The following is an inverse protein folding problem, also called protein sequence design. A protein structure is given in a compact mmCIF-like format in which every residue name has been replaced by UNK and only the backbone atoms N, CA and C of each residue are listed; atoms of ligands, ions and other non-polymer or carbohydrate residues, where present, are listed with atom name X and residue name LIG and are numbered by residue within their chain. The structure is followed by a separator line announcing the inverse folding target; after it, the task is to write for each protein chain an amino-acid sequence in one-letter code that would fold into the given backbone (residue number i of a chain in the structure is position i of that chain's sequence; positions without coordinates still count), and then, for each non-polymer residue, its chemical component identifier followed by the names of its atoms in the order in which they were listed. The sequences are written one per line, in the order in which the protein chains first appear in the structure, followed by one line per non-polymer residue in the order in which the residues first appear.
data_IF_013932418921
#
_entry.id   IF_013932418921
#
_cell.length_a   1.000
_cell.length_b   1.000
_cell.length_c   1.000
_cell.angle_alpha   90.00
_cell.angle_beta   90.00
_cell.angle_gamma   90.00
#
_symmetry.space_group_name_H-M   'P 1'
#
loop_
_entity.id
_entity.type
_entity.pdbx_description
1 polymer ?
#
# COMPACT_ATOMS: atom_id res chain seq x y z
N UNK A 1 -0.38 7.97 -19.60
CA UNK A 1 -0.68 7.21 -18.53
C UNK A 1 0.76 7.20 -17.29
N UNK A 2 -0.04 7.78 -16.34
CA UNK A 2 1.34 7.93 -15.36
C UNK A 2 1.56 7.21 -14.45
N UNK A 3 3.26 6.70 -15.12
CA UNK A 3 3.77 5.67 -13.66
C UNK A 3 3.44 6.10 -12.49
N UNK A 4 2.77 4.93 -11.72
CA UNK A 4 2.84 5.07 -9.93
C UNK A 4 4.33 5.10 -9.85
N UNK A 5 4.71 6.54 -9.13
CA UNK A 5 6.16 6.59 -8.47
C UNK A 5 6.41 5.90 -7.54
N UNK A 6 7.37 5.02 -7.31
CA UNK A 6 7.80 4.32 -5.61
C UNK A 6 8.52 5.64 -5.09
N UNK A 7 8.24 6.19 -3.79
CA UNK A 7 8.98 6.79 -3.23
C UNK A 7 10.62 6.51 -3.10
N UNK A 8 11.44 7.37 -3.77
CA UNK A 8 13.12 6.96 -3.70
C UNK A 8 14.12 7.56 -1.96
N UNK A 9 12.98 8.01 -1.20
CA UNK A 9 13.61 8.31 0.00
C UNK A 9 12.89 8.48 1.14
N UNK A 10 13.30 8.16 2.04
CA UNK A 10 12.45 7.76 3.62
C UNK A 10 12.44 9.23 4.05
N UNK A 11 11.09 9.05 4.59
CA UNK A 11 10.82 10.40 5.66
C UNK A 11 11.73 10.97 6.65
N UNK A 12 11.88 12.55 6.62
CA UNK A 12 13.21 13.03 7.43
C UNK A 12 12.24 12.53 8.80
N UNK A 13 13.26 13.12 10.02
CA UNK A 13 12.72 13.29 11.26
C UNK A 13 11.73 14.48 11.31
N UNK A 14 11.78 15.43 11.04
CA UNK A 14 11.01 16.14 10.76
C UNK A 14 9.40 16.17 10.55
N UNK A 15 9.25 15.72 9.32
CA UNK A 15 7.93 15.31 8.67
C UNK A 15 7.65 14.07 9.34
N UNK A 16 8.37 13.15 10.07
CA UNK A 16 7.86 12.00 11.04
C UNK A 16 7.09 12.75 12.09
N UNK A 17 8.10 13.74 12.86
CA UNK A 17 7.17 14.33 13.75
C UNK A 17 5.68 15.22 13.30
N UNK A 18 5.86 15.94 12.47
CA UNK A 18 4.89 16.98 12.03
C UNK A 18 3.68 16.34 11.55
N UNK A 19 3.64 14.80 10.76
CA UNK A 19 2.82 13.52 10.27
C UNK A 19 2.36 13.22 11.53
N UNK A 20 2.72 13.01 12.83
CA UNK A 20 2.58 12.30 13.96
C UNK A 20 1.21 13.00 14.53
N UNK A 21 1.67 14.95 14.66
CA UNK A 21 1.16 16.16 14.92
C UNK A 21 0.02 16.51 13.97
N UNK A 22 0.23 16.36 12.55
CA UNK A 22 -1.13 16.50 11.98
C UNK A 22 -1.95 15.47 11.85
N UNK A 23 -1.96 14.03 11.53
CA UNK A 23 -2.40 12.81 12.05
C UNK A 23 -3.24 12.94 13.05
N UNK A 24 -2.90 13.23 14.19
CA UNK A 24 -3.70 13.20 15.49
C UNK A 24 -4.73 14.36 15.36
N UNK A 25 -4.58 15.28 15.28
CA UNK A 25 -5.60 16.46 14.72
C UNK A 25 -6.56 16.58 13.75
N UNK A 26 -6.12 15.87 12.73
CA UNK A 26 -7.13 14.81 11.47
C UNK A 26 -8.00 14.27 11.96
N UNK A 27 -7.54 13.31 12.92
CA UNK A 27 -8.18 12.34 13.44
C UNK A 27 -9.52 12.51 13.82
N UNK A 28 -9.49 13.61 14.58
CA UNK A 28 -10.25 14.10 15.22
C UNK A 28 -11.69 15.17 14.59
N UNK A 29 -10.90 15.78 13.07
CA UNK A 29 -11.47 16.27 12.45
C UNK A 29 -12.75 15.12 11.58
N UNK A 30 -12.13 14.53 11.60
CA UNK A 30 -12.64 13.48 10.59
C UNK A 30 -13.84 12.04 11.13
N UNK A 31 -14.17 12.22 12.70
CA UNK A 31 -15.08 11.95 13.46
C UNK A 31 -16.71 12.59 12.89
N UNK A 32 -16.61 13.56 11.70
CA UNK A 32 -17.67 13.47 11.10
C UNK A 32 -18.36 12.75 10.64
N UNK A 33 -19.54 13.07 10.25
CA UNK A 33 -20.85 12.14 9.19
C UNK A 33 -20.85 12.98 8.22
N UNK A 34 -20.44 14.18 7.57
CA UNK A 34 -20.06 14.79 6.56
C UNK A 34 -19.64 14.01 5.17
N UNK A 35 -20.09 14.00 4.47
CA UNK A 35 -19.24 13.82 3.08
C UNK A 35 -18.23 14.47 2.27
N UNK A 36 -17.88 15.74 2.65
CA UNK A 36 -17.41 16.57 2.38
C UNK A 36 -16.83 17.01 3.26
N UNK A 37 -15.59 17.83 3.34
CA UNK A 37 -14.80 18.78 4.16
C UNK A 37 -14.17 19.66 3.53
N UNK A 38 -14.00 21.17 4.31
CA UNK A 38 -13.63 22.47 3.32
C UNK A 38 -12.01 22.50 4.22
N UNK A 39 -10.91 22.53 3.26
CA UNK A 39 -9.55 23.12 3.80
C UNK A 39 -9.21 24.54 3.41
N UNK A 40 -8.54 24.97 4.31
CA UNK A 40 -8.57 26.59 3.64
C UNK A 40 -6.94 26.31 4.02
N UNK A 41 -6.22 26.65 2.54
CA UNK A 41 -4.48 26.67 2.02
C UNK A 41 -4.20 27.76 2.32
N UNK A 42 -3.36 28.08 2.86
CA UNK A 42 -2.45 29.74 2.90
C UNK A 42 -0.87 29.56 2.33
N UNK A 43 -1.39 30.58 1.34
CA UNK A 43 0.15 30.90 0.54
C UNK A 43 1.03 31.78 0.94
N UNK A 44 2.32 31.56 0.52
CA UNK A 44 4.09 32.38 0.94
C UNK A 44 3.37 34.32 0.83
N UNK A 45 2.30 34.45 0.40
CA UNK A 45 1.63 36.05 0.70
C UNK A 45 0.61 35.86 1.83
N UNK A 46 -0.13 34.91 1.93
CA UNK A 46 -0.50 35.27 3.50
C UNK A 46 -2.51 34.90 2.47
N UNK A 47 -2.69 34.95 1.40
CA UNK A 47 -3.87 34.80 0.92
C UNK A 47 -4.39 33.00 0.81
N UNK A 48 -5.47 33.13 1.57
CA UNK A 48 -6.27 31.95 1.62
C UNK A 48 -7.33 31.36 0.62
N UNK A 49 -6.65 30.30 0.44
CA UNK A 49 -7.78 29.37 -0.47
C UNK A 49 -8.35 28.05 0.02
N UNK A 50 -9.79 28.28 -0.33
CA UNK A 50 -10.57 27.10 0.43
C UNK A 50 -10.63 25.76 -0.69
N UNK A 51 -10.85 25.00 0.03
CA UNK A 51 -10.86 23.30 -0.97
C UNK A 51 -11.91 22.69 -0.21
N UNK A 52 -12.83 22.50 -1.17
CA UNK A 52 -13.69 20.88 -0.47
C UNK A 52 -12.98 19.62 -1.22
N UNK A 53 -13.28 18.71 -0.33
CA UNK A 53 -12.93 17.66 -0.47
C UNK A 53 -13.46 16.45 0.02
N UNK A 54 -13.43 15.07 -0.56
CA UNK A 54 -14.22 14.06 0.24
C UNK A 54 -14.13 13.66 1.50
N UNK A 55 -14.46 13.66 2.39
CA UNK A 55 -13.97 13.06 3.85
C UNK A 55 -13.39 11.74 3.61
N UNK A 56 -13.85 10.55 2.43
CA UNK A 56 -13.30 9.36 1.99
C UNK A 56 -11.62 9.63 1.44
N UNK A 57 -11.10 11.18 1.03
CA UNK A 57 -9.66 11.36 0.55
C UNK A 57 -9.15 12.00 1.60
N UNK A 58 -9.73 12.46 2.85
CA UNK A 58 -9.17 12.85 3.80
C UNK A 58 -8.82 11.72 4.60
N UNK A 59 -9.49 10.56 5.16
CA UNK A 59 -9.03 9.31 5.63
C UNK A 59 -8.07 8.67 5.11
N UNK A 60 -7.98 9.04 3.74
CA UNK A 60 -6.87 8.48 3.08
C UNK A 60 -5.73 8.83 3.36
N UNK A 61 -5.67 10.18 3.22
CA UNK A 61 -4.62 10.80 3.87
C UNK A 61 -4.02 10.74 5.39
N UNK A 62 -4.80 10.31 6.38
CA UNK A 62 -5.00 9.87 7.65
C UNK A 62 -3.79 8.49 7.51
N UNK A 63 -4.48 7.96 6.72
CA UNK A 63 -3.51 6.52 6.50
C UNK A 63 -1.92 7.23 6.31
N UNK A 64 -2.22 8.06 4.99
CA UNK A 64 -0.71 8.31 4.41
C UNK A 64 0.16 8.81 5.81
N UNK A 65 -0.95 9.48 6.79
CA UNK A 65 0.46 10.10 8.18
C UNK A 65 0.60 9.46 8.81
N UNK A 66 -0.20 8.68 8.84
CA UNK A 66 0.08 7.13 9.98
C UNK A 66 1.40 6.84 9.79
N UNK A 67 1.68 6.16 8.35
CA UNK A 67 3.15 5.47 7.92
C UNK A 67 3.72 6.96 7.62
N UNK A 68 3.64 7.78 7.51
CA UNK A 68 5.13 8.48 7.54
C UNK A 68 5.16 8.64 9.05
N UNK A 69 4.34 8.71 9.60
CA UNK A 69 4.44 9.18 11.24
C UNK A 69 5.25 8.06 12.11
N UNK A 70 5.35 6.50 11.02
CA UNK A 70 6.04 5.76 11.73
C UNK A 70 7.41 5.80 11.31
N UNK A 71 7.80 6.34 9.90
CA UNK A 71 8.94 6.75 9.55
C UNK A 71 8.98 5.90 8.07
N UNK A 72 7.62 4.95 7.59
CA UNK A 72 7.25 4.81 6.56
C UNK A 72 7.34 5.47 5.22
N UNK A 73 8.37 5.08 4.08
CA UNK A 73 7.51 6.04 2.78
C UNK A 73 6.26 4.83 2.05
N UNK A 74 5.49 6.11 1.64
CA UNK A 74 3.99 6.05 1.07
C UNK A 74 4.14 6.36 -0.31
N UNK A 75 3.11 4.97 -0.73
CA UNK A 75 2.67 5.35 -2.41
C UNK A 75 1.91 4.87 -2.53
N UNK A 76 0.81 5.77 -2.98
CA UNK A 76 -0.71 5.45 -3.40
C UNK A 76 -0.58 5.11 -5.18
N UNK A 77 -1.22 3.76 -5.10
CA UNK A 77 -1.50 3.13 -5.99
C UNK A 77 -2.75 2.99 -6.73
N UNK A 78 -3.25 3.21 -7.82
CA UNK A 78 -5.02 3.39 -8.66
C UNK A 78 -5.12 1.70 -7.94
N UNK A 79 -6.22 1.80 -7.59
CA UNK A 79 -6.78 -0.13 -7.81
C UNK A 79 -6.54 -0.78 -9.30
N UNK A 80 -6.78 0.46 -10.26
CA UNK A 80 -6.81 -0.44 -12.08
C UNK A 80 -5.43 0.13 -12.34
N UNK A 81 -4.68 0.18 -11.73
CA UNK A 81 -3.30 0.23 -11.60
C UNK A 81 -2.69 -0.74 -13.10
N UNK A 82 -1.89 -0.52 -13.83
CA UNK A 82 -1.40 -1.92 -13.99
C UNK A 82 0.20 -1.71 -14.16
N UNK A 83 0.85 -2.57 -13.22
CA UNK A 83 2.03 -2.79 -13.22
C UNK A 83 2.63 -3.95 -13.79
N UNK A 84 4.30 -3.17 -14.15
CA UNK A 84 5.32 -3.61 -14.92
C UNK A 84 5.69 -5.18 -14.06
N UNK A 85 6.28 -5.93 -14.31
CA UNK A 85 6.62 -7.10 -14.30
C UNK A 85 7.75 -6.88 -12.69
N UNK A 86 8.70 -5.39 -12.85
CA UNK A 86 9.36 -5.29 -11.76
C UNK A 86 8.28 -4.68 -10.88
N UNK A 87 7.48 -4.23 -10.86
CA UNK A 87 6.81 -3.24 -9.65
C UNK A 87 6.00 -4.46 -9.08
N UNK A 88 5.36 -5.53 -9.66
CA UNK A 88 4.93 -6.60 -8.90
C UNK A 88 5.56 -7.53 -8.52
N UNK A 89 6.85 -7.48 -8.86
CA UNK A 89 7.63 -8.54 -8.50
C UNK A 89 8.35 -7.75 -6.37
N UNK A 90 8.25 -6.61 -6.96
CA UNK A 90 8.97 -5.68 -5.40
C UNK A 90 7.74 -5.81 -4.68
N UNK A 91 6.41 -5.19 -5.21
CA UNK A 91 5.27 -5.69 -4.17
C UNK A 91 5.08 -6.75 -3.42
N UNK A 92 5.51 -8.23 -4.25
CA UNK A 92 4.97 -9.63 -3.76
C UNK A 92 6.53 -9.50 -2.54
N UNK A 93 7.52 -9.10 -2.74
CA UNK A 93 8.87 -9.08 -2.35
C UNK A 93 10.11 -10.03 -2.76
N UNK A 94 9.66 -10.25 -4.00
CA UNK A 94 10.35 -11.67 -4.77
C UNK A 94 11.11 -11.13 -5.90
N UNK A 95 11.98 -11.85 -6.59
CA UNK A 95 13.08 -11.52 -7.74
C UNK A 95 12.00 -11.44 -9.25
N UNK A 96 12.49 -10.39 -9.95
CA UNK A 96 11.80 -10.76 -11.21
C UNK A 96 11.40 -11.40 -12.19
N UNK A 97 12.74 -12.54 -11.98
CA UNK A 97 12.57 -13.63 -12.63
C UNK A 97 11.53 -14.60 -12.10
N UNK A 98 11.21 -14.84 -11.27
CA UNK A 98 10.82 -15.56 -10.40
C UNK A 98 9.40 -14.74 -10.72
N UNK A 99 8.98 -13.97 -10.55
CA UNK A 99 7.19 -13.28 -11.13
C UNK A 99 6.60 -14.10 -12.30
N UNK A 100 7.80 -13.43 -13.02
CA UNK A 100 7.70 -13.95 -14.84
C UNK A 100 7.38 -15.47 -15.10
N UNK A 101 8.23 -15.86 -14.30
CA UNK A 101 8.04 -17.65 -14.09
C UNK A 101 6.63 -18.12 -13.61
N UNK A 102 5.82 -17.27 -12.67
CA UNK A 102 4.91 -17.20 -11.61
C UNK A 102 3.22 -16.97 -13.18
N UNK A 103 3.85 -15.84 -13.84
CA UNK A 103 2.73 -15.30 -15.00
C UNK A 103 3.22 -16.58 -15.97
N UNK A 104 4.10 -17.10 -16.26
CA UNK A 104 3.85 -18.19 -17.37
C UNK A 104 3.27 -19.18 -17.32
N UNK A 105 3.48 -19.72 -15.94
CA UNK A 105 2.53 -20.65 -14.86
C UNK A 105 1.08 -20.68 -14.83
N UNK A 106 0.91 -19.25 -15.42
CA UNK A 106 -0.84 -18.82 -14.91
C UNK A 106 -1.25 -18.62 -13.94
N UNK A 107 -0.25 -18.46 -12.71
CA UNK A 107 -0.57 -18.26 -11.44
C UNK A 107 -1.00 -16.99 -11.04
N UNK A 108 -0.91 -15.96 -11.60
CA UNK A 108 -1.45 -14.76 -11.61
C UNK A 108 -1.67 -14.08 -13.15
N UNK A 109 -2.59 -13.60 -13.48
CA UNK A 109 -2.88 -13.24 -14.88
C UNK A 109 -2.82 -12.19 -15.18
N UNK A 110 -2.05 -11.71 -16.68
CA UNK A 110 -1.02 -10.96 -17.02
C UNK A 110 -2.14 -10.86 -18.23
N UNK A 111 -1.28 -9.83 -19.09
CA UNK A 111 -1.69 -9.37 -20.73
C UNK A 111 -0.41 -8.83 -20.84
N UNK A 112 -0.21 -8.53 -22.92
CA UNK A 112 0.98 -8.13 -22.61
C UNK A 112 0.19 -6.56 -24.03
N UNK A 113 1.00 -5.23 -23.56
CA UNK A 113 0.89 -4.17 -24.21
C UNK A 113 2.83 -4.15 -24.60
N UNK A 114 2.00 -4.27 -26.36
CA UNK A 114 3.44 -4.76 -27.49
C UNK A 114 4.11 -6.13 -26.73
N UNK A 115 5.45 -5.91 -26.57
CA UNK A 115 6.32 -7.64 -26.45
C UNK A 115 6.28 -6.99 -24.37
N UNK A 116 5.82 -6.06 -23.98
CA UNK A 116 5.95 -6.04 -22.57
C UNK A 116 4.86 -6.60 -21.50
N UNK A 117 4.87 -7.49 -20.91
CA UNK A 117 3.95 -7.83 -20.42
C UNK A 117 3.19 -7.01 -18.54
N UNK A 118 2.19 -6.74 -18.55
CA UNK A 118 1.26 -5.67 -17.51
C UNK A 118 0.50 -7.03 -16.57
N UNK A 119 0.26 -6.44 -15.50
CA UNK A 119 -0.21 -7.41 -14.47
C UNK A 119 -1.27 -6.06 -13.81
N UNK A 120 -2.50 -6.50 -13.39
CA UNK A 120 -2.80 -6.02 -12.52
C UNK A 120 -2.80 -5.75 -11.33
N UNK A 121 -2.95 -4.55 -10.35
CA UNK A 121 -2.66 -4.64 -8.92
C UNK A 121 -3.54 -5.27 -8.16
N UNK A 122 -4.62 -5.82 -8.46
CA UNK A 122 -5.42 -6.43 -7.77
C UNK A 122 -5.07 -8.03 -7.76
N UNK A 123 -4.63 -8.04 -9.44
CA UNK A 123 -4.13 -9.37 -9.35
C UNK A 123 -2.88 -10.22 -8.42
N UNK A 124 -1.70 -8.88 -8.37
CA UNK A 124 -0.83 -9.50 -7.39
C UNK A 124 -1.43 -9.52 -6.18
N UNK A 125 -2.20 -8.50 -5.72
CA UNK A 125 -2.58 -8.72 -4.42
C UNK A 125 -3.34 -10.04 -3.98
N UNK A 126 -3.97 -10.45 -4.73
CA UNK A 126 -5.15 -11.53 -4.72
C UNK A 126 -4.07 -12.58 -4.62
N UNK A 127 -2.90 -12.72 -5.62
CA UNK A 127 -1.99 -13.50 -5.59
C UNK A 127 -1.58 -14.33 -3.90
N UNK A 128 -0.74 -12.82 -3.44
CA UNK A 128 -0.59 -12.61 -2.28
C UNK A 128 -1.33 -13.18 -0.89
N UNK A 129 -2.51 -12.95 -1.03
CA UNK A 129 -3.15 -12.99 -0.15
C UNK A 129 -3.46 -15.15 0.35
N UNK A 130 -3.75 -15.79 -0.66
CA UNK A 130 -3.51 -16.26 -1.32
C UNK A 130 -2.33 -17.09 -1.15
N UNK A 131 -1.07 -17.16 -0.88
CA UNK A 131 -0.19 -17.64 -0.55
C UNK A 131 -0.12 -17.68 0.74
N UNK A 132 0.00 -16.29 1.15
CA UNK A 132 0.48 -16.04 3.01
C UNK A 132 -0.74 -16.77 3.86
N UNK A 133 -2.28 -16.96 3.15
CA UNK A 133 -2.89 -17.84 4.01
C UNK A 133 -2.39 -19.70 3.74
N UNK A 134 -2.19 -20.08 2.68
CA UNK A 134 -1.18 -20.92 2.27
C UNK A 134 -0.09 -21.71 3.51
N UNK A 135 0.62 -20.58 3.24
CA UNK A 135 1.60 -20.39 4.54
C UNK A 135 1.31 -20.52 5.97
N UNK A 136 0.62 -19.88 6.34
CA UNK A 136 -0.32 -20.17 7.60
C UNK A 136 -0.85 -21.61 8.08
N UNK A 137 -1.61 -21.72 7.03
CA UNK A 137 -1.76 -23.44 7.17
C UNK A 137 -1.15 -23.71 7.69
N UNK A 138 0.21 -24.20 6.42
CA UNK A 138 1.13 -24.97 6.32
C UNK A 138 2.43 -24.95 7.89
N UNK A 139 2.19 -23.39 8.20
CA UNK A 139 3.13 -23.19 9.92
C UNK A 139 2.35 -24.15 10.66
N UNK A 140 0.57 -23.90 10.81
CA UNK A 140 -0.01 -24.30 12.02
C UNK A 140 -0.10 -26.05 11.39
N UNK A 141 -0.53 -26.79 10.11
CA UNK A 141 -0.08 -28.22 10.39
C UNK A 141 1.10 -28.29 11.19
N UNK A 142 2.46 -27.88 10.97
CA UNK A 142 3.36 -28.29 10.94
C UNK A 142 4.02 -28.11 12.60
N UNK A 143 3.37 -27.10 13.29
CA UNK A 143 3.05 -27.02 14.94
C UNK A 143 2.37 -27.92 15.32
N UNK A 144 1.00 -28.19 14.91
CA UNK A 144 0.27 -29.29 15.61
C UNK A 144 1.18 -30.90 15.43
N UNK A 145 2.30 -30.67 14.39
CA UNK A 145 2.45 -32.16 14.34
C UNK A 145 3.77 -32.07 15.83
N UNK A 146 4.19 -31.21 15.92
CA UNK A 146 5.37 -31.05 16.46
C UNK A 146 4.82 -31.23 18.09
N UNK A 147 3.62 -30.62 18.05
CA UNK A 147 2.73 -31.05 19.73
C UNK A 147 1.90 -31.87 19.76
N UNK A 148 1.87 -32.72 18.70
CA UNK A 148 1.77 -34.62 19.08
C UNK A 148 2.43 -34.91 18.78
N UNK A 149 3.93 -35.10 18.43
CA UNK A 149 5.30 -35.67 18.76
C UNK A 149 6.47 -35.43 19.71
N UNK A 150 5.38 -34.94 20.68
CA UNK A 150 5.95 -34.45 22.07
C UNK A 150 7.13 -33.50 22.02
N UNK A 151 7.96 -32.68 20.76
CA UNK A 151 8.84 -31.65 20.50
C UNK A 151 8.90 -30.80 21.44
N UNK A 152 8.13 -30.46 22.66
CA UNK A 152 8.08 -29.25 23.31
C UNK A 152 8.89 -28.34 23.30
N UNK A 153 9.20 -27.36 22.83
CA UNK A 153 10.42 -26.13 23.53
C UNK A 153 8.97 -25.74 25.16
#
# INVERSE_FOLDING_TARGET
MTTPAIPKALPSAEDVALARESGRVLSTVLQTRAETQQIDFHDDKGAVRSVTLPTTALRLLLDVLTEIGQGNAVTVIPIHAELTTQEAADLLNVSRPFLVQLLEKGEIPFHKIGTHRRVRYQDVIAYKHRIDAERRKALDELAAQAQELGMGY
#
